data_IF_696690545123
#
_entry.id   IF_696690545123
#
_cell.length_a   1.000
_cell.length_b   1.000
_cell.length_c   1.000
_cell.angle_alpha   90.00
_cell.angle_beta   90.00
_cell.angle_gamma   90.00
#
_symmetry.space_group_name_H-M   'P 1'
#
loop_
_entity.id
_entity.type
_entity.pdbx_description
1 polymer ?
#
# COMPACT_ATOMS: atom_id res chain seq x y z
N UNK A 1 58.51 17.63 -28.40
CA UNK A 1 57.41 18.82 -27.57
C UNK A 1 57.13 18.38 -26.33
N UNK A 2 58.09 19.38 -25.40
CA UNK A 2 57.67 19.34 -23.88
C UNK A 2 56.62 20.25 -23.39
N UNK A 3 55.54 19.77 -22.71
CA UNK A 3 54.33 20.87 -22.51
C UNK A 3 54.81 20.87 -21.11
N UNK A 4 55.25 22.20 -20.63
CA UNK A 4 55.35 23.43 -19.30
C UNK A 4 54.50 23.21 -18.57
N UNK A 5 53.80 21.97 -17.86
CA UNK A 5 52.75 22.35 -16.76
C UNK A 5 52.80 23.52 -15.83
N UNK A 6 52.45 24.38 -15.71
CA UNK A 6 52.71 25.39 -14.56
C UNK A 6 51.74 24.99 -13.46
N UNK A 7 51.88 25.54 -12.36
CA UNK A 7 51.11 25.36 -10.92
C UNK A 7 49.66 26.27 -11.29
N UNK A 8 49.71 27.02 -12.11
CA UNK A 8 48.71 27.90 -12.30
C UNK A 8 47.84 26.78 -13.00
N UNK A 9 47.88 26.44 -14.02
CA UNK A 9 47.04 25.09 -14.55
C UNK A 9 47.11 23.71 -13.94
N UNK A 10 47.68 23.01 -12.85
CA UNK A 10 47.07 22.22 -12.06
C UNK A 10 46.58 22.95 -11.01
N UNK A 11 46.25 24.31 -10.73
CA UNK A 11 44.95 24.44 -9.49
C UNK A 11 44.27 24.41 -10.23
N UNK A 12 43.78 24.94 -11.82
CA UNK A 12 42.50 24.80 -12.12
C UNK A 12 41.95 23.04 -12.33
N UNK A 13 42.88 22.57 -12.70
CA UNK A 13 42.81 20.88 -12.99
C UNK A 13 42.13 20.43 -11.75
N UNK A 14 42.79 21.09 -10.49
CA UNK A 14 42.01 20.22 -9.14
C UNK A 14 40.83 20.88 -9.23
N UNK A 15 40.70 22.34 -9.05
CA UNK A 15 39.37 22.76 -8.96
C UNK A 15 38.63 22.20 -9.79
N UNK A 16 38.86 21.68 -11.47
CA UNK A 16 37.45 21.00 -12.14
C UNK A 16 37.37 19.58 -11.75
N UNK A 17 38.25 18.73 -11.05
CA UNK A 17 38.02 17.38 -10.52
C UNK A 17 36.88 17.71 -9.36
N UNK A 18 37.43 19.02 -8.67
CA UNK A 18 36.39 18.77 -7.41
C UNK A 18 34.84 19.22 -7.87
N UNK A 19 35.01 20.13 -8.78
CA UNK A 19 33.46 20.14 -9.21
C UNK A 19 32.71 18.94 -10.11
N UNK A 20 33.53 18.41 -10.74
CA UNK A 20 32.89 17.15 -11.33
C UNK A 20 32.71 15.89 -10.39
N UNK A 21 33.46 15.97 -9.45
CA UNK A 21 32.83 15.11 -8.32
C UNK A 21 32.03 15.77 -7.62
N UNK A 22 31.57 16.67 -7.75
CA UNK A 22 30.63 17.08 -6.68
C UNK A 22 28.87 17.02 -7.83
N UNK A 23 29.58 17.29 -8.92
CA UNK A 23 28.55 17.02 -9.85
C UNK A 23 28.17 15.79 -9.97
N UNK A 24 28.77 14.56 -10.35
CA UNK A 24 28.24 13.68 -9.93
C UNK A 24 27.49 13.00 -8.99
N UNK A 25 28.03 13.66 -7.60
CA UNK A 25 26.65 13.47 -6.70
C UNK A 25 25.63 13.97 -6.54
N UNK A 26 25.88 15.38 -7.40
CA UNK A 26 24.39 16.10 -7.44
C UNK A 26 23.52 15.27 -8.24
N UNK A 27 23.59 14.63 -9.69
CA UNK A 27 23.27 13.85 -10.67
C UNK A 27 22.56 12.18 -9.89
N UNK A 28 23.51 11.79 -8.64
CA UNK A 28 23.22 10.46 -8.06
C UNK A 28 21.79 10.97 -7.44
N UNK A 29 21.77 11.95 -6.22
CA UNK A 29 20.96 12.16 -5.14
C UNK A 29 19.72 12.56 -6.25
N UNK A 30 19.84 13.33 -7.51
CA UNK A 30 18.89 13.64 -8.34
C UNK A 30 17.82 12.04 -8.30
N UNK A 31 18.40 11.50 -9.37
CA UNK A 31 17.78 10.07 -9.75
C UNK A 31 17.57 9.47 -8.22
N UNK A 32 18.15 9.19 -7.32
CA UNK A 32 17.75 8.35 -5.91
C UNK A 32 16.60 9.09 -5.77
N UNK A 33 16.14 10.35 -5.64
CA UNK A 33 15.23 10.97 -5.10
C UNK A 33 14.01 11.28 -5.73
N UNK A 34 14.39 10.94 -7.21
CA UNK A 34 13.23 10.35 -8.50
C UNK A 34 12.28 9.04 -7.98
N UNK A 35 13.62 8.15 -7.66
CA UNK A 35 13.56 6.38 -7.46
C UNK A 35 11.83 6.81 -6.58
N UNK A 36 12.46 6.96 -5.22
CA UNK A 36 11.91 7.55 -3.93
C UNK A 36 10.54 8.18 -4.22
N UNK A 37 10.13 9.18 -5.04
CA UNK A 37 9.18 9.69 -4.86
C UNK A 37 8.14 8.84 -5.70
N UNK A 38 8.61 7.81 -6.89
CA UNK A 38 7.96 6.61 -7.51
C UNK A 38 7.51 5.74 -6.94
N UNK A 39 8.21 5.66 -5.65
CA UNK A 39 7.63 4.07 -4.44
C UNK A 39 7.11 4.69 -4.04
N UNK A 40 6.67 6.38 -3.16
CA UNK A 40 5.97 6.57 -2.37
C UNK A 40 4.95 7.05 -3.03
N UNK A 41 4.61 7.31 -4.31
CA UNK A 41 3.28 7.56 -5.02
C UNK A 41 2.82 6.15 -5.03
N UNK A 42 3.40 5.14 -5.49
CA UNK A 42 2.70 3.63 -5.59
C UNK A 42 2.98 3.02 -4.30
N UNK A 43 3.08 3.48 -3.22
CA UNK A 43 2.55 3.07 -2.10
C UNK A 43 1.53 3.91 -1.24
N UNK A 44 1.51 4.83 -1.22
CA UNK A 44 0.47 5.94 -1.28
C UNK A 44 -1.09 5.31 -2.42
N UNK A 45 -0.91 4.86 -3.69
CA UNK A 45 -1.96 4.18 -4.59
C UNK A 45 -2.36 2.93 -4.09
N UNK A 46 -1.59 2.18 -3.82
CA UNK A 46 -1.78 0.73 -2.88
C UNK A 46 -2.65 1.27 -1.27
N UNK A 47 -2.05 1.98 -0.63
CA UNK A 47 -2.92 2.11 0.21
C UNK A 47 -4.51 2.52 0.17
N UNK A 48 -4.85 3.52 -0.95
CA UNK A 48 -5.92 3.97 -1.50
C UNK A 48 -6.70 2.35 -2.07
N UNK A 49 -6.21 1.96 -2.80
CA UNK A 49 -6.33 0.19 -2.75
C UNK A 49 -7.30 0.04 -1.81
N UNK A 50 -6.13 -0.44 -1.12
CA UNK A 50 -6.69 -1.20 0.58
C UNK A 50 -7.61 -0.11 1.38
N UNK A 51 -7.65 1.11 1.46
CA UNK A 51 -8.81 1.32 1.94
C UNK A 51 -10.05 1.37 1.79
N UNK A 52 -9.88 1.30 -0.16
CA UNK A 52 -11.56 1.28 -0.90
C UNK A 52 -11.82 -0.22 -0.91
N UNK A 53 -10.78 -1.58 -0.84
CA UNK A 53 -11.52 -2.86 -0.53
C UNK A 53 -11.81 -2.95 0.73
N UNK A 54 -11.25 -2.01 1.72
CA UNK A 54 -11.84 -2.83 3.25
C UNK A 54 -13.31 -1.96 3.50
N UNK A 55 -13.38 -0.96 2.99
CA UNK A 55 -14.88 -0.28 2.99
C UNK A 55 -15.64 -0.69 2.09
N UNK A 56 -15.23 -1.61 1.10
CA UNK A 56 -15.88 -2.11 0.44
C UNK A 56 -16.39 -3.75 1.62
N UNK A 57 -15.48 -4.60 2.07
CA UNK A 57 -15.61 -5.10 2.97
C UNK A 57 -16.65 -4.94 4.14
N UNK A 58 -16.16 -3.91 4.52
CA UNK A 58 -17.58 -3.35 5.45
C UNK A 58 -18.25 -3.26 5.22
N UNK A 59 -19.02 -2.88 4.08
CA UNK A 59 -20.10 -2.67 3.45
C UNK A 59 -20.81 -3.74 3.34
N UNK A 60 -19.98 -5.13 2.85
CA UNK A 60 -20.48 -6.52 2.76
C UNK A 60 -20.66 -7.02 4.15
N UNK A 61 -19.85 -6.54 4.70
CA UNK A 61 -20.17 -7.34 6.43
C UNK A 61 -21.41 -6.43 7.20
N UNK A 62 -21.32 -5.11 6.77
CA UNK A 62 -22.43 -4.41 7.78
C UNK A 62 -23.66 -5.23 6.76
N UNK A 63 -24.05 -5.55 5.50
CA UNK A 63 -25.26 -6.10 5.05
C UNK A 63 -25.41 -7.54 5.44
N UNK A 64 -24.75 -8.05 5.52
CA UNK A 64 -24.06 -9.68 5.66
C UNK A 64 -24.82 -9.39 7.24
N UNK A 65 -24.58 -8.93 7.97
CA UNK A 65 -24.33 -8.58 9.55
C UNK A 65 -26.45 -8.03 9.71
N UNK A 66 -26.65 -7.38 8.87
CA UNK A 66 -28.12 -6.91 9.11
C UNK A 66 -29.05 -8.12 10.02
N UNK A 67 -29.53 -7.30 11.02
CA UNK A 67 -30.18 -8.42 12.31
C UNK A 67 -31.07 -9.98 11.36
N UNK A 68 -31.51 -9.67 10.39
CA UNK A 68 -32.35 -10.77 9.78
C UNK A 68 -31.09 -12.40 9.20
N UNK A 69 -30.05 -11.97 8.86
CA UNK A 69 -28.90 -12.91 8.88
C UNK A 69 -28.49 -12.88 10.37
N UNK A 70 -27.99 -12.31 11.02
CA UNK A 70 -27.83 -12.93 12.71
C UNK A 70 -28.92 -13.56 13.33
N UNK A 71 -29.98 -13.00 13.04
CA UNK A 71 -31.62 -13.56 13.71
C UNK A 71 -31.71 -15.12 12.83
N UNK A 72 -31.35 -15.45 11.76
CA UNK A 72 -31.38 -16.77 11.14
C UNK A 72 -30.10 -17.66 11.46
N UNK A 73 -29.07 -17.33 11.71
CA UNK A 73 -28.26 -18.33 12.31
C UNK A 73 -28.46 -18.44 13.66
N UNK A 74 -28.80 -17.56 14.66
CA UNK A 74 -29.19 -17.77 16.22
C UNK A 74 -30.13 -18.64 15.93
N UNK A 75 -31.52 -18.78 15.03
CA UNK A 75 -32.36 -19.68 14.93
C UNK A 75 -31.99 -20.75 14.27
N UNK A 76 -31.21 -21.42 13.68
CA UNK A 76 -30.48 -22.35 13.35
C UNK A 76 -29.12 -23.28 14.40
N UNK A 77 -28.85 -22.43 15.28
CA UNK A 77 -27.82 -23.31 16.28
C UNK A 77 -28.46 -22.82 17.65
N UNK A 78 -29.32 -22.38 17.91
CA UNK A 78 -30.50 -22.35 19.12
C UNK A 78 -31.48 -23.19 19.06
N UNK A 79 -31.47 -24.02 17.92
CA UNK A 79 -33.36 -24.31 17.62
C UNK A 79 -34.09 -23.36 17.80
N UNK A 80 -34.38 -22.20 17.88
CA UNK A 80 -35.34 -20.79 18.17
C UNK A 80 -36.30 -20.81 17.25
N UNK A 81 -37.70 -21.15 17.92
CA UNK A 81 -38.72 -21.37 16.71
C UNK A 81 -39.79 -19.96 16.70
N UNK A 82 -40.62 -19.21 15.90
CA UNK A 82 -41.07 -17.89 16.37
C UNK A 82 -42.49 -18.51 16.64
N UNK A 83 -43.19 -17.48 17.41
CA UNK A 83 -44.02 -17.49 18.50
C UNK A 83 -45.09 -18.02 17.40
N UNK A 84 -45.50 -18.96 16.78
CA UNK A 84 -46.38 -19.39 15.90
C UNK A 84 -46.16 -20.59 15.04
N UNK A 85 -44.49 -21.19 14.70
CA UNK A 85 -44.39 -22.34 13.87
C UNK A 85 -44.14 -23.44 14.76
N UNK A 86 -45.54 -24.59 13.75
CA UNK A 86 -45.93 -26.03 14.51
C UNK A 86 -44.37 -26.93 13.85
N UNK A 87 -43.74 -27.24 14.74
CA UNK A 87 -43.45 -28.45 15.19
C UNK A 87 -43.99 -29.40 14.67
N UNK A 88 -43.48 -29.78 13.10
CA UNK A 88 -44.14 -31.31 12.52
C UNK A 88 -42.57 -32.24 12.81
N UNK A 89 -42.89 -32.77 13.87
CA UNK A 89 -41.87 -34.42 14.11
C UNK A 89 -42.36 -35.27 13.44
N UNK A 90 -41.45 -35.51 12.53
CA UNK A 90 -41.79 -36.40 11.82
C UNK A 90 -41.44 -38.02 11.95
N UNK A 91 -41.78 -38.84 12.79
CA UNK A 91 -41.83 -40.15 13.48
C UNK A 91 -41.31 -41.04 12.48
N UNK A 92 -39.96 -41.68 12.45
CA UNK A 92 -39.44 -42.52 11.17
C UNK A 92 -39.70 -44.14 12.14
N UNK A 93 -40.62 -44.68 11.66
CA UNK A 93 -40.28 -46.26 12.08
C UNK A 93 -39.00 -46.97 12.18
#
# INVERSE_FOLDING_TARGET
MKSKITNKTIKYIVIAVLICILGVSIVRQIVTMNKIQEQITQKQEQIDKLKKDNEALKDEVSKSTSDDFIEKQARERLNMIKPGEKVVVQKKN
#
